data_IF_814199100528
#
_entry.id   IF_814199100528
#
_cell.length_a   1.000
_cell.length_b   1.000
_cell.length_c   1.000
_cell.angle_alpha   90.00
_cell.angle_beta   90.00
_cell.angle_gamma   90.00
#
_symmetry.space_group_name_H-M   'P 1'
#
loop_
_entity.id
_entity.type
_entity.pdbx_description
1 polymer ?
#
# COMPACT_ATOMS: atom_id res chain seq x y z
N UNK A 1 11.61 8.29 5.74
CA UNK A 1 13.09 8.17 5.38
C UNK A 1 13.33 9.50 6.33
N UNK A 2 12.24 10.59 5.79
CA UNK A 2 12.76 12.22 5.76
C UNK A 2 12.31 12.23 7.54
N UNK A 3 11.34 11.87 8.31
CA UNK A 3 10.78 12.43 9.59
C UNK A 3 11.99 11.67 10.22
N UNK A 4 12.93 10.18 10.01
CA UNK A 4 13.92 9.43 10.63
C UNK A 4 15.21 10.61 10.91
N UNK A 5 15.27 11.43 9.83
CA UNK A 5 16.57 12.49 9.48
C UNK A 5 16.44 13.45 10.20
N UNK A 6 14.68 14.29 10.51
CA UNK A 6 14.62 15.13 11.47
C UNK A 6 14.54 14.86 12.70
N UNK A 7 13.86 13.47 13.13
CA UNK A 7 14.31 12.58 14.93
C UNK A 7 15.59 13.28 15.05
N UNK A 8 16.24 12.61 14.39
CA UNK A 8 18.02 12.37 14.10
C UNK A 8 18.29 13.96 14.62
N UNK A 9 18.22 14.72 13.75
CA UNK A 9 18.30 16.13 14.00
C UNK A 9 18.20 16.99 15.17
N UNK A 10 17.13 16.54 15.66
CA UNK A 10 16.30 16.86 17.11
C UNK A 10 16.94 16.34 17.67
N UNK A 11 17.42 15.39 18.07
CA UNK A 11 18.33 14.76 19.24
C UNK A 11 19.42 15.20 19.16
N UNK A 12 20.43 15.50 17.86
CA UNK A 12 21.83 16.15 18.53
C UNK A 12 21.30 17.60 18.54
N UNK A 13 20.43 18.16 18.64
CA UNK A 13 20.18 19.83 18.68
C UNK A 13 19.87 19.81 20.40
N UNK A 14 19.14 18.75 21.24
CA UNK A 14 19.34 18.35 22.41
C UNK A 14 20.15 18.22 23.06
N UNK A 15 21.58 18.37 22.92
CA UNK A 15 22.87 18.55 23.11
C UNK A 15 23.31 20.27 23.68
N UNK A 16 22.94 20.92 22.64
CA UNK A 16 22.84 22.51 22.75
C UNK A 16 21.97 23.11 23.99
N UNK A 17 22.56 24.22 24.53
CA UNK A 17 21.85 25.11 25.60
C UNK A 17 20.26 25.67 24.78
N UNK A 18 19.50 25.45 25.42
CA UNK A 18 18.11 25.94 25.16
C UNK A 18 18.32 27.89 25.79
N UNK A 19 17.85 28.37 25.18
CA UNK A 19 17.60 30.33 25.07
C UNK A 19 16.42 30.17 25.33
N UNK A 20 15.83 30.80 25.86
CA UNK A 20 14.23 31.22 26.25
C UNK A 20 14.12 33.00 26.54
N UNK A 21 13.68 33.38 25.50
CA UNK A 21 12.81 34.71 26.61
C UNK A 21 11.60 34.84 27.34
N UNK A 22 11.43 35.39 28.39
CA UNK A 22 10.19 35.61 28.72
C UNK A 22 9.90 37.26 28.99
N UNK A 23 8.56 37.12 29.02
CA UNK A 23 8.21 38.54 29.47
C UNK A 23 6.73 38.84 30.07
N UNK A 24 6.76 39.12 31.38
CA UNK A 24 5.52 39.12 32.06
C UNK A 24 5.43 40.21 32.70
N UNK A 25 3.76 40.82 32.58
CA UNK A 25 3.16 41.75 33.27
C UNK A 25 1.78 41.76 33.76
N UNK A 26 2.42 42.25 35.52
CA UNK A 26 1.14 41.30 36.51
C UNK A 26 0.82 42.64 36.82
N UNK A 27 -0.45 42.93 37.13
CA UNK A 27 -1.38 44.17 38.13
C UNK A 27 -2.17 43.53 38.92
N UNK A 28 -1.27 44.17 40.43
CA UNK A 28 -2.01 43.22 41.15
C UNK A 28 -2.67 44.65 42.08
N UNK A 29 -4.13 44.69 42.47
CA UNK A 29 -4.65 45.26 42.61
C UNK A 29 -5.30 44.55 44.78
N UNK A 30 -4.77 45.45 45.24
CA UNK A 30 -4.92 45.40 47.11
C UNK A 30 -6.30 46.13 47.59
N UNK A 31 -6.84 45.28 48.15
CA UNK A 31 -8.19 45.66 48.49
C UNK A 31 -8.45 45.48 49.84
N UNK A 32 -8.29 46.60 50.72
CA UNK A 32 -8.19 46.44 52.22
C UNK A 32 -9.13 47.23 52.47
N UNK A 33 -10.08 46.21 52.79
CA UNK A 33 -11.64 46.68 53.38
C UNK A 33 -12.12 48.07 54.51
N UNK A 34 -10.91 48.16 55.59
CA UNK A 34 -10.77 48.20 56.59
C UNK A 34 -10.89 50.07 56.65
N UNK A 35 -9.93 50.17 55.54
CA UNK A 35 -9.21 51.50 55.12
C UNK A 35 -9.46 52.27 53.70
N UNK A 36 -10.13 52.00 53.26
CA UNK A 36 -10.50 52.51 51.80
C UNK A 36 -9.63 52.11 50.88
N UNK A 37 -8.26 51.63 50.99
CA UNK A 37 -7.54 51.74 50.50
C UNK A 37 -7.09 51.17 49.28
N UNK A 38 -7.27 51.49 48.30
CA UNK A 38 -7.32 50.76 47.04
C UNK A 38 -5.70 51.09 46.15
N UNK A 39 -4.89 50.18 46.18
CA UNK A 39 -3.76 50.56 45.66
C UNK A 39 -3.47 49.12 44.53
N UNK A 40 -3.20 49.63 43.14
CA UNK A 40 -3.16 49.02 42.30
C UNK A 40 -1.54 49.35 41.50
N UNK A 41 -0.52 48.07 42.02
CA UNK A 41 0.74 48.19 41.73
C UNK A 41 0.68 46.83 40.62
N UNK A 42 1.44 47.81 39.72
CA UNK A 42 2.27 47.18 38.29
C UNK A 42 3.29 46.61 38.47
N UNK A 43 3.66 45.73 38.05
CA UNK A 43 5.09 44.86 37.80
C UNK A 43 5.23 44.41 36.37
N UNK A 44 6.53 44.21 36.00
CA UNK A 44 6.86 44.35 34.57
C UNK A 44 8.01 43.93 34.56
N UNK A 45 8.39 41.79 34.36
CA UNK A 45 9.54 41.29 34.23
C UNK A 45 10.15 40.97 32.54
N UNK A 46 10.85 41.01 32.57
CA UNK A 46 11.66 40.25 31.50
C UNK A 46 13.00 39.56 31.67
N UNK A 47 12.48 38.71 30.77
CA UNK A 47 14.25 37.55 31.96
C UNK A 47 14.61 37.05 30.33
N UNK A 48 16.03 36.22 30.82
CA UNK A 48 15.96 35.41 29.38
C UNK A 48 16.80 33.92 30.49
N UNK A 49 16.36 33.20 30.00
CA UNK A 49 16.35 31.62 30.57
C UNK A 49 16.74 30.74 30.03
N UNK A 50 18.19 30.09 30.44
CA UNK A 50 19.17 29.25 29.73
C UNK A 50 18.94 27.83 30.41
N UNK A 51 18.54 26.65 29.80
CA UNK A 51 18.34 25.75 30.19
C UNK A 51 19.20 24.71 29.34
N UNK A 52 20.23 24.00 30.21
CA UNK A 52 21.60 22.93 29.27
C UNK A 52 21.65 21.87 30.31
N UNK A 53 20.92 20.91 29.54
CA UNK A 53 21.24 19.49 30.69
C UNK A 53 22.51 18.80 30.17
N UNK A 54 23.91 18.83 31.09
CA UNK A 54 25.10 18.73 31.02
C UNK A 54 25.41 16.99 30.97
N UNK A 55 23.89 16.32 32.03
CA UNK A 55 24.21 14.76 32.50
C UNK A 55 22.57 14.38 32.09
N UNK A 56 22.32 13.46 31.20
CA UNK A 56 20.62 12.66 31.12
C UNK A 56 20.52 11.23 31.38
N UNK A 57 22.08 10.83 32.16
CA UNK A 57 22.11 9.53 32.44
C UNK A 57 22.21 8.78 31.13
N UNK A 58 22.74 9.06 30.01
CA UNK A 58 22.88 8.39 28.56
C UNK A 58 21.84 8.34 27.58
N UNK A 59 20.74 9.04 28.15
CA UNK A 59 19.79 9.13 27.70
C UNK A 59 19.42 9.49 26.09
N UNK A 60 20.38 11.08 25.62
CA UNK A 60 20.35 11.16 24.26
C UNK A 60 20.83 10.25 23.87
N UNK A 61 22.14 9.24 24.07
CA UNK A 61 22.64 8.45 23.85
C UNK A 61 22.13 7.30 23.43
N UNK A 62 21.18 6.90 24.11
CA UNK A 62 20.32 5.77 23.52
C UNK A 62 19.22 5.94 22.72
N UNK A 63 18.65 7.23 22.54
CA UNK A 63 18.08 7.93 21.63
C UNK A 63 18.87 8.06 20.24
N UNK A 64 19.60 8.16 19.96
CA UNK A 64 20.65 7.73 18.49
C UNK A 64 20.96 6.47 18.43
N UNK A 65 21.12 5.78 19.27
CA UNK A 65 21.00 4.11 18.72
C UNK A 65 19.58 4.04 18.26
N UNK A 66 18.86 3.98 19.12
CA UNK A 66 17.22 3.78 18.51
C UNK A 66 17.26 4.35 17.37
N UNK A 67 17.17 5.42 17.00
CA UNK A 67 17.20 6.02 15.60
C UNK A 67 18.03 5.71 14.43
N UNK A 68 18.85 5.30 15.33
CA UNK A 68 20.01 4.24 14.20
C UNK A 68 19.51 2.85 13.69
N UNK A 69 18.61 2.43 14.79
CA UNK A 69 18.43 1.05 14.10
C UNK A 69 16.80 1.23 13.56
N UNK A 70 16.08 2.37 14.15
CA UNK A 70 15.38 2.62 13.09
C UNK A 70 15.45 2.96 12.00
N UNK A 71 16.31 3.40 11.50
CA UNK A 71 16.80 3.59 10.12
C UNK A 71 16.92 2.41 9.23
N UNK A 72 17.59 1.73 9.92
CA UNK A 72 18.23 0.04 9.17
C UNK A 72 16.88 -0.70 8.88
N UNK A 73 16.00 -0.73 10.15
CA UNK A 73 14.31 -1.36 9.66
C UNK A 73 13.75 -0.64 8.61
N UNK A 74 13.67 0.69 8.68
CA UNK A 74 13.05 1.32 7.37
C UNK A 74 13.70 0.80 6.47
N UNK A 75 14.73 0.59 6.21
CA UNK A 75 16.15 0.32 4.96
C UNK A 75 15.18 -1.11 4.42
N UNK A 76 15.40 -2.27 5.28
CA UNK A 76 15.27 -3.41 5.24
C UNK A 76 13.82 -3.46 4.91
N UNK A 77 12.82 -2.68 5.19
CA UNK A 77 11.79 -3.18 4.53
C UNK A 77 11.10 -2.33 3.48
N UNK A 78 12.17 -1.30 3.30
CA UNK A 78 11.91 -0.55 1.40
C UNK A 78 12.54 -1.63 0.91
N UNK A 79 13.84 -2.18 1.10
CA UNK A 79 14.25 -3.49 0.26
C UNK A 79 12.96 -4.64 0.08
N UNK A 80 12.84 -4.90 1.45
CA UNK A 80 11.62 -6.07 1.27
C UNK A 80 10.85 -5.48 0.29
N UNK A 81 9.96 -4.67 0.77
CA UNK A 81 8.84 -3.89 -0.41
C UNK A 81 9.25 -4.10 -1.84
N UNK A 82 10.09 -3.68 -2.21
CA UNK A 82 10.80 -3.30 -3.18
C UNK A 82 10.87 -4.73 -4.21
N UNK A 83 11.44 -6.22 -3.46
CA UNK A 83 11.17 -7.17 -3.75
C UNK A 83 10.06 -7.66 -4.08
N UNK A 84 9.29 -7.44 -3.01
CA UNK A 84 8.03 -7.91 -3.34
C UNK A 84 7.07 -7.66 -4.48
N UNK A 85 7.22 -6.58 -4.12
CA UNK A 85 6.48 -5.81 -6.01
C UNK A 85 7.20 -6.22 -7.37
N UNK A 86 8.59 -6.58 -7.12
CA UNK A 86 9.34 -6.83 -8.23
C UNK A 86 9.01 -8.25 -8.79
N UNK A 87 8.59 -9.55 -7.24
CA UNK A 87 8.46 -10.64 -7.71
C UNK A 87 6.42 -10.52 -7.73
N UNK A 88 5.67 -9.93 -7.72
CA UNK A 88 4.48 -9.41 -7.74
C UNK A 88 4.18 -9.23 -9.24
N UNK A 89 4.98 -8.65 -9.88
CA UNK A 89 4.88 -8.10 -11.22
C UNK A 89 5.65 -9.26 -12.65
N UNK A 90 6.73 -9.99 -11.88
CA UNK A 90 6.81 -11.44 -12.30
C UNK A 90 5.84 -12.18 -12.44
N UNK A 91 5.28 -12.48 -11.12
CA UNK A 91 4.08 -13.07 -11.45
C UNK A 91 2.81 -13.05 -12.02
N UNK A 92 2.61 -11.45 -12.30
CA UNK A 92 1.32 -11.39 -13.06
C UNK A 92 1.80 -11.57 -14.67
N UNK A 93 2.98 -11.25 -15.10
CA UNK A 93 3.87 -11.46 -16.42
C UNK A 93 3.52 -12.86 -16.76
N UNK A 94 3.70 -14.06 -15.78
CA UNK A 94 3.91 -15.78 -15.63
C UNK A 94 2.23 -15.90 -16.16
N UNK A 95 1.57 -15.27 -15.44
CA UNK A 95 -0.31 -15.41 -15.65
C UNK A 95 -0.59 -15.06 -16.73
N UNK A 96 -0.10 -13.46 -17.28
CA UNK A 96 -0.99 -13.39 -18.92
C UNK A 96 0.00 -15.01 -19.89
N UNK A 97 0.84 -15.34 -19.60
CA UNK A 97 1.44 -16.62 -20.23
C UNK A 97 0.52 -17.28 -20.11
N UNK A 98 0.52 -17.68 -18.96
CA UNK A 98 -0.38 -19.39 -19.28
C UNK A 98 -2.30 -19.22 -19.32
N UNK A 99 -2.71 -17.71 -18.97
CA UNK A 99 -3.68 -17.29 -19.63
C UNK A 99 -4.00 -17.87 -21.14
N UNK A 100 -2.93 -16.56 -21.81
CA UNK A 100 -2.91 -16.70 -23.40
C UNK A 100 -3.09 -18.59 -23.59
N UNK A 101 -2.50 -19.51 -22.93
CA UNK A 101 -1.82 -20.25 -23.64
C UNK A 101 -3.63 -21.38 -23.26
N UNK A 102 -4.36 -20.94 -22.01
CA UNK A 102 -5.54 -21.60 -21.95
C UNK A 102 -6.24 -20.72 -22.80
N UNK A 103 -6.32 -19.48 -23.13
CA UNK A 103 -7.16 -19.81 -24.03
C UNK A 103 -6.97 -20.17 -25.92
N UNK A 104 -5.88 -19.92 -26.14
CA UNK A 104 -5.53 -20.76 -27.24
C UNK A 104 -5.97 -22.16 -27.20
N UNK A 105 -5.86 -23.18 -26.37
CA UNK A 105 -6.63 -24.52 -25.89
C UNK A 105 -7.89 -24.64 -26.25
N UNK A 106 -8.84 -23.39 -25.44
CA UNK A 106 -9.87 -23.25 -25.58
C UNK A 106 -11.06 -22.76 -27.16
N UNK A 107 -9.60 -22.59 -27.97
CA UNK A 107 -10.13 -21.99 -29.34
C UNK A 107 -10.14 -23.32 -29.92
N UNK A 108 -9.21 -24.42 -29.75
CA UNK A 108 -8.73 -25.38 -30.24
C UNK A 108 -10.16 -26.59 -29.62
N UNK A 109 -10.55 -26.54 -28.58
CA UNK A 109 -11.57 -26.95 -28.30
C UNK A 109 -12.84 -27.27 -28.88
N UNK A 110 -13.25 -25.45 -28.85
CA UNK A 110 -14.12 -25.09 -29.76
C UNK A 110 -14.14 -25.45 -31.41
N UNK A 111 -13.10 -25.62 -31.85
CA UNK A 111 -13.04 -26.25 -33.33
C UNK A 111 -13.33 -26.85 -33.50
N UNK A 112 -12.66 -27.98 -32.33
CA UNK A 112 -12.62 -29.84 -32.49
C UNK A 112 -14.40 -29.75 -31.93
N UNK A 113 -14.91 -29.47 -31.45
CA UNK A 113 -16.35 -29.18 -30.97
C UNK A 113 -17.22 -29.30 -32.17
N UNK A 114 -16.95 -27.68 -32.95
CA UNK A 114 -17.58 -28.01 -33.84
C UNK A 114 -17.51 -28.86 -35.49
N UNK A 115 -16.15 -29.26 -35.46
CA UNK A 115 -15.87 -30.36 -35.93
C UNK A 115 -16.42 -31.80 -36.11
N UNK A 116 -16.25 -31.92 -34.94
CA UNK A 116 -17.87 -33.05 -34.63
C UNK A 116 -19.10 -32.92 -34.95
N UNK A 117 -19.65 -32.04 -34.23
CA UNK A 117 -20.71 -31.54 -34.52
C UNK A 117 -21.23 -31.85 -36.32
N UNK A 118 -20.64 -30.79 -36.85
CA UNK A 118 -20.40 -31.23 -38.50
C UNK A 118 -20.69 -32.61 -38.97
N UNK A 119 -19.50 -33.77 -38.55
CA UNK A 119 -19.88 -34.95 -38.74
C UNK A 119 -20.98 -35.78 -38.22
N UNK A 120 -21.69 -35.36 -36.87
CA UNK A 120 -22.83 -35.82 -36.15
C UNK A 120 -23.97 -35.27 -36.91
N UNK A 121 -23.92 -33.77 -37.15
CA UNK A 121 -25.14 -33.51 -38.38
C UNK A 121 -25.45 -34.18 -39.57
N UNK A 122 -24.22 -34.73 -40.27
CA UNK A 122 -24.12 -35.26 -41.42
C UNK A 122 -24.73 -36.43 -41.08
N UNK A 123 -24.42 -37.69 -40.12
CA UNK A 123 -24.50 -38.84 -39.68
C UNK A 123 -26.18 -38.75 -39.58
N UNK A 124 -26.42 -37.78 -39.33
CA UNK A 124 -27.96 -37.94 -38.44
C UNK A 124 -28.98 -37.54 -39.35
N UNK A 125 -28.58 -37.17 -40.42
CA UNK A 125 -28.88 -36.46 -41.80
C UNK A 125 -29.64 -37.72 -42.82
N UNK A 126 -28.16 -38.83 -42.23
CA UNK A 126 -28.15 -40.11 -42.85
C UNK A 126 -29.17 -40.95 -42.27
N UNK A 127 -29.66 -40.58 -40.74
CA UNK A 127 -30.18 -41.44 -40.00
C UNK A 127 -29.11 -42.35 -39.33
N UNK A 128 -27.79 -42.10 -39.08
CA UNK A 128 -27.05 -43.18 -38.49
C UNK A 128 -26.59 -42.59 -36.87
N UNK A 129 -27.28 -41.78 -36.91
CA UNK A 129 -27.38 -41.56 -35.24
C UNK A 129 -28.64 -40.84 -34.71
N UNK A 130 -29.36 -41.08 -33.51
CA UNK A 130 -30.38 -40.58 -32.64
C UNK A 130 -29.94 -39.12 -32.80
N UNK A 131 -31.26 -38.03 -32.72
CA UNK A 131 -31.64 -37.05 -31.84
C UNK A 131 -30.70 -37.04 -30.65
N UNK A 132 -30.91 -37.57 -29.88
CA UNK A 132 -30.06 -37.70 -28.86
C UNK A 132 -28.75 -37.37 -28.44
N UNK A 133 -27.87 -38.15 -29.41
CA UNK A 133 -26.50 -38.24 -29.81
C UNK A 133 -26.55 -36.62 -30.97
N UNK A 134 -27.53 -36.12 -31.39
CA UNK A 134 -26.80 -34.75 -32.17
C UNK A 134 -26.94 -33.69 -31.10
N UNK A 135 -27.70 -33.56 -30.18
CA UNK A 135 -28.46 -32.79 -28.86
C UNK A 135 -26.89 -32.67 -28.25
N UNK A 136 -26.44 -34.17 -28.02
CA UNK A 136 -25.02 -33.76 -26.65
C UNK A 136 -24.44 -33.24 -27.96
N UNK A 137 -24.07 -33.46 -29.03
CA UNK A 137 -22.79 -32.45 -29.65
C UNK A 137 -22.99 -31.21 -29.54
N UNK A 138 -24.31 -30.80 -29.83
CA UNK A 138 -24.62 -29.09 -29.91
C UNK A 138 -24.30 -28.87 -28.57
N UNK A 139 -25.16 -29.23 -27.43
CA UNK A 139 -24.27 -29.20 -25.74
C UNK A 139 -22.76 -28.72 -25.48
N UNK A 140 -21.96 -30.02 -26.05
CA UNK A 140 -21.06 -29.81 -26.31
C UNK A 140 -20.00 -28.39 -26.95
N UNK A 141 -20.62 -28.00 -28.16
CA UNK A 141 -20.44 -26.57 -28.21
C UNK A 141 -20.80 -25.62 -27.67
N UNK A 142 -21.87 -25.39 -27.00
CA UNK A 142 -22.35 -24.32 -26.14
C UNK A 142 -21.33 -24.21 -25.03
N UNK A 143 -21.01 -25.65 -24.43
CA UNK A 143 -19.91 -25.73 -23.61
C UNK A 143 -18.54 -25.17 -23.36
N UNK A 144 -17.99 -25.69 -25.19
CA UNK A 144 -16.98 -25.28 -25.43
C UNK A 144 -16.49 -23.80 -25.70
N UNK A 145 -17.76 -22.67 -25.81
CA UNK A 145 -18.03 -21.76 -26.09
C UNK A 145 -18.30 -20.77 -24.61
N UNK A 146 -18.50 -21.45 -23.84
CA UNK A 146 -19.02 -20.95 -22.35
C UNK A 146 -17.12 -21.07 -21.92
N UNK A 147 -16.68 -21.90 -22.23
CA UNK A 147 -15.38 -22.15 -21.77
C UNK A 147 -14.52 -21.25 -22.33
N UNK A 148 -14.46 -20.49 -23.71
CA UNK A 148 -13.67 -19.73 -24.33
C UNK A 148 -13.97 -18.10 -23.56
N UNK A 149 -15.36 -17.89 -23.94
CA UNK A 149 -15.66 -16.74 -22.69
C UNK A 149 -14.84 -16.36 -21.67
N UNK A 150 -14.72 -18.03 -20.91
CA UNK A 150 -14.34 -17.67 -19.66
C UNK A 150 -12.84 -17.30 -19.67
N UNK A 151 -12.55 -18.53 -20.53
CA UNK A 151 -10.85 -17.91 -20.55
C UNK A 151 -10.55 -16.74 -21.00
N UNK A 152 -10.86 -15.83 -21.90
CA UNK A 152 -10.94 -14.66 -22.73
C UNK A 152 -10.72 -13.73 -21.16
N UNK A 153 -11.54 -13.79 -20.65
CA UNK A 153 -11.81 -12.83 -19.01
C UNK A 153 -11.07 -12.97 -18.13
N UNK A 154 -10.31 -13.93 -17.88
CA UNK A 154 -9.02 -14.65 -16.90
C UNK A 154 -8.13 -13.78 -17.93
N UNK A 155 -7.76 -14.03 -19.37
CA UNK A 155 -6.86 -13.30 -19.84
C UNK A 155 -6.77 -11.80 -19.14
N UNK A 156 -7.67 -11.15 -19.35
CA UNK A 156 -7.94 -9.51 -19.44
C UNK A 156 -8.12 -9.41 -18.05
N UNK A 157 -8.48 -10.42 -17.00
CA UNK A 157 -7.98 -10.27 -15.68
C UNK A 157 -6.35 -10.36 -15.15
N UNK A 158 -5.66 -11.29 -15.61
CA UNK A 158 -4.93 -11.08 -16.12
C UNK A 158 -3.62 -9.70 -16.22
N UNK A 159 -3.94 -9.29 -17.61
CA UNK A 159 -3.51 -7.93 -18.39
C UNK A 159 -3.72 -7.09 -17.21
N UNK A 160 -4.86 -6.80 -16.60
CA UNK A 160 -5.48 -5.48 -15.66
C UNK A 160 -4.48 -5.69 -14.59
N UNK A 161 -4.40 -6.77 -13.92
CA UNK A 161 -3.37 -7.46 -13.00
C UNK A 161 -1.71 -6.59 -12.87
N UNK A 162 -1.60 -7.26 -14.21
CA UNK A 162 -0.07 -6.44 -14.46
C UNK A 162 -0.03 -5.29 -14.67
N UNK A 163 -1.01 -4.78 -15.55
CA UNK A 163 -1.25 -3.10 -15.35
C UNK A 163 -1.17 -2.70 -13.92
N UNK A 164 -1.52 -3.06 -13.07
CA UNK A 164 -1.49 -2.35 -11.60
C UNK A 164 -0.38 -3.15 -11.02
N UNK A 165 0.37 -3.95 -11.57
CA UNK A 165 1.42 -4.02 -10.18
C UNK A 165 2.70 -3.25 -10.76
N UNK A 166 2.64 -2.92 -12.09
CA UNK A 166 4.04 -1.96 -12.61
C UNK A 166 3.27 -0.22 -12.40
N UNK A 167 1.95 -0.34 -12.18
CA UNK A 167 1.95 1.00 -11.44
C UNK A 167 1.99 1.19 -9.99
N UNK A 168 2.21 0.40 -9.16
CA UNK A 168 2.62 0.40 -7.83
C UNK A 168 4.61 0.53 -7.62
N UNK A 169 5.02 -0.13 -9.20
CA UNK A 169 6.39 0.41 -9.52
C UNK A 169 6.81 1.39 -8.89
N UNK A 170 5.90 2.24 -9.75
CA UNK A 170 6.25 4.24 -10.46
C UNK A 170 5.81 4.65 -9.07
#
# INVERSE_FOLDING_TARGET
KQMNLEERKGTYNAYLPTVSFYTAYNYNYNLKPENNFRTGIPSAFLGLHLDWTIFDGLEKKNKLKINLYNKEKIENQESLATKNLHLATENAKREILLQTSNLEMNKEQLQLAEKVYAVSNSQYKSGTISTNELLQTDNNIQIAQSNLVGAYLQLRLAELNYLKSISQLK
#
